data_IF_962064623172
#
_entry.id   IF_962064623172
#
_cell.length_a   1.000
_cell.length_b   1.000
_cell.length_c   1.000
_cell.angle_alpha   90.00
_cell.angle_beta   90.00
_cell.angle_gamma   90.00
#
_symmetry.space_group_name_H-M   'P 1'
#
loop_
_entity.id
_entity.type
_entity.pdbx_description
1 polymer ?
#
# COMPACT_ATOMS: atom_id res chain seq x y z
N UNK A 1 -7.14 -32.06 12.14
CA UNK A 1 -7.38 -30.79 11.18
C UNK A 1 -8.62 -31.27 10.16
N UNK A 2 -9.78 -29.91 9.75
CA UNK A 2 -11.03 -30.72 9.27
C UNK A 2 -10.43 -31.28 8.01
N UNK A 3 -11.70 -32.05 7.45
CA UNK A 3 -11.55 -32.82 6.35
C UNK A 3 -12.12 -31.99 5.36
N UNK A 4 -11.24 -32.16 4.19
CA UNK A 4 -11.48 -30.76 2.90
C UNK A 4 -11.96 -32.10 1.81
N UNK A 5 -13.25 -31.65 0.97
CA UNK A 5 -13.63 -32.23 -0.11
C UNK A 5 -14.25 -31.53 -0.70
N UNK A 6 -15.00 -31.72 -2.22
CA UNK A 6 -15.82 -31.31 -2.69
C UNK A 6 -17.35 -31.68 -2.44
N UNK A 7 -17.94 -30.66 -1.86
CA UNK A 7 -19.12 -31.31 -1.19
C UNK A 7 -20.24 -31.78 -2.29
N UNK A 8 -21.01 -32.70 -2.52
CA UNK A 8 -21.64 -33.17 -3.37
C UNK A 8 -22.92 -33.86 -2.03
N UNK A 9 -23.74 -34.02 -2.72
CA UNK A 9 -25.36 -35.01 -1.59
C UNK A 9 -24.90 -36.23 -1.67
N UNK A 10 -24.23 -37.00 -2.67
CA UNK A 10 -23.88 -38.67 -2.38
C UNK A 10 -22.66 -38.26 -0.97
N UNK A 11 -21.82 -37.54 -1.17
CA UNK A 11 -20.95 -37.54 0.20
C UNK A 11 -21.49 -37.13 1.39
N UNK A 12 -22.02 -36.28 1.60
CA UNK A 12 -22.58 -35.82 2.79
C UNK A 12 -24.01 -36.52 3.31
N UNK A 13 -25.22 -36.95 2.59
CA UNK A 13 -25.67 -37.92 3.28
C UNK A 13 -24.68 -39.45 4.07
N UNK A 14 -23.94 -39.55 3.47
CA UNK A 14 -23.08 -41.28 3.99
C UNK A 14 -21.52 -40.12 5.02
N UNK A 15 -21.78 -38.94 5.31
CA UNK A 15 -20.83 -38.53 6.54
C UNK A 15 -21.07 -39.16 7.56
N UNK A 16 -20.57 -40.14 8.35
CA UNK A 16 -20.63 -40.39 9.96
C UNK A 16 -20.84 -39.71 11.10
N UNK A 17 -21.73 -40.05 11.37
CA UNK A 17 -22.31 -39.02 12.76
C UNK A 17 -20.45 -39.42 13.94
N UNK A 18 -20.08 -38.28 14.34
CA UNK A 18 -19.02 -38.61 15.66
C UNK A 18 -19.29 -39.47 16.91
N UNK A 19 -18.32 -40.21 17.38
CA UNK A 19 -18.80 -41.00 18.45
C UNK A 19 -18.78 -39.68 19.85
N UNK A 20 -18.18 -38.60 19.68
CA UNK A 20 -18.05 -37.23 20.78
C UNK A 20 -18.32 -36.29 20.03
N UNK A 21 -18.67 -35.10 20.15
CA UNK A 21 -18.59 -33.72 20.39
C UNK A 21 -19.28 -33.31 18.95
N UNK A 22 -18.33 -32.92 17.68
CA UNK A 22 -18.92 -32.83 16.75
C UNK A 22 -17.90 -32.42 15.81
N UNK A 23 -18.02 -32.88 14.51
CA UNK A 23 -17.03 -33.09 13.12
C UNK A 23 -17.13 -31.41 12.49
N UNK A 24 -15.99 -30.75 11.92
CA UNK A 24 -16.01 -30.18 11.13
C UNK A 24 -15.35 -30.32 9.72
N UNK A 25 -16.12 -30.48 8.46
CA UNK A 25 -15.85 -30.24 7.25
C UNK A 25 -15.60 -29.01 6.24
N UNK A 26 -15.34 -29.30 5.25
CA UNK A 26 -14.71 -27.91 4.71
C UNK A 26 -15.14 -27.79 2.69
N UNK A 27 -15.83 -27.35 2.52
CA UNK A 27 -15.98 -27.36 0.71
C UNK A 27 -14.93 -27.01 0.04
N UNK A 28 -14.57 -27.44 -0.69
CA UNK A 28 -13.43 -27.23 -1.44
C UNK A 28 -13.48 -26.28 -2.94
N UNK A 29 -14.80 -26.20 -3.18
CA UNK A 29 -15.46 -25.48 -4.24
C UNK A 29 -15.68 -23.93 -3.61
N UNK A 30 -15.75 -23.91 -2.44
CA UNK A 30 -16.57 -22.55 -1.40
C UNK A 30 -15.71 -22.69 -0.43
N UNK A 31 -14.29 -22.31 0.07
CA UNK A 31 -13.08 -22.50 1.21
C UNK A 31 -14.30 -21.72 2.22
N UNK A 32 -15.03 -21.38 2.04
CA UNK A 32 -15.45 -20.14 3.18
C UNK A 32 -16.90 -21.16 4.37
N UNK A 33 -17.07 -21.92 3.17
CA UNK A 33 -18.21 -22.74 3.61
C UNK A 33 -17.54 -24.06 4.21
N UNK A 34 -18.74 -24.33 5.49
CA UNK A 34 -18.17 -25.63 6.17
C UNK A 34 -19.94 -26.19 6.62
N UNK A 35 -19.05 -27.33 7.33
CA UNK A 35 -20.65 -27.82 7.50
C UNK A 35 -19.88 -28.44 9.06
N UNK A 36 -20.55 -28.51 10.20
CA UNK A 36 -20.34 -29.33 11.61
C UNK A 36 -21.39 -30.55 11.23
N UNK A 37 -21.17 -31.38 12.16
CA UNK A 37 -22.26 -33.01 12.18
C UNK A 37 -21.73 -32.77 13.75
N UNK A 38 -22.96 -33.28 13.97
CA UNK A 38 -23.67 -33.45 15.57
C UNK A 38 -23.27 -35.17 15.77
N UNK A 39 -23.22 -35.75 17.23
CA UNK A 39 -23.50 -36.56 17.52
C UNK A 39 -24.66 -37.39 16.95
N UNK A 40 -25.72 -36.44 17.06
CA UNK A 40 -27.41 -36.78 16.77
C UNK A 40 -27.33 -36.84 15.35
N UNK A 41 -26.20 -36.99 14.52
CA UNK A 41 -26.58 -36.82 13.08
C UNK A 41 -27.12 -35.41 12.05
N UNK A 42 -27.11 -34.58 12.99
CA UNK A 42 -27.27 -33.20 12.53
C UNK A 42 -26.40 -32.25 11.52
N UNK A 43 -26.67 -31.97 10.63
CA UNK A 43 -25.50 -31.19 9.48
C UNK A 43 -25.87 -30.30 9.52
N UNK A 44 -25.35 -29.16 9.60
CA UNK A 44 -25.77 -27.29 9.55
C UNK A 44 -24.29 -26.81 8.63
N UNK A 45 -24.87 -26.39 7.79
CA UNK A 45 -23.71 -25.14 7.09
C UNK A 45 -23.36 -24.41 7.64
N UNK A 46 -22.39 -23.68 8.06
CA UNK A 46 -21.89 -22.54 8.58
C UNK A 46 -21.09 -21.57 7.83
N UNK A 47 -20.11 -21.09 8.22
CA UNK A 47 -19.00 -19.75 7.59
C UNK A 47 -18.53 -19.26 8.81
N UNK A 48 -17.44 -19.04 8.77
CA UNK A 48 -16.45 -18.27 10.11
C UNK A 48 -16.40 -16.95 10.01
N UNK A 49 -16.50 -16.17 10.90
CA UNK A 49 -15.99 -14.75 10.51
C UNK A 49 -15.46 -14.27 12.05
N UNK A 50 -14.23 -13.44 11.36
CA UNK A 50 -14.06 -13.08 12.96
C UNK A 50 -14.57 -11.85 13.19
N UNK A 51 -14.77 -11.54 14.85
CA UNK A 51 -16.00 -10.11 15.14
C UNK A 51 -15.41 -10.02 16.32
N UNK A 52 -15.38 -8.72 16.32
CA UNK A 52 -14.19 -8.33 17.48
C UNK A 52 -13.52 -9.08 18.29
N UNK A 53 -12.44 -9.62 17.79
CA UNK A 53 -10.66 -10.26 17.88
C UNK A 53 -11.65 -11.79 18.59
N UNK A 54 -12.94 -12.44 18.30
CA UNK A 54 -13.49 -13.91 18.33
C UNK A 54 -13.93 -14.23 17.28
N UNK A 55 -13.28 -15.52 16.66
CA UNK A 55 -13.95 -16.17 16.11
C UNK A 55 -15.09 -16.95 16.25
N UNK A 56 -16.14 -16.37 15.01
CA UNK A 56 -17.61 -16.53 15.60
C UNK A 56 -18.31 -17.24 13.95
N UNK A 57 -19.10 -18.64 14.64
CA UNK A 57 -19.77 -19.48 13.80
C UNK A 57 -21.01 -19.04 13.35
N UNK A 58 -21.10 -18.83 12.33
CA UNK A 58 -22.68 -17.94 11.75
C UNK A 58 -23.24 -19.08 10.57
N UNK A 59 -24.18 -19.58 11.37
CA UNK A 59 -24.93 -20.75 11.01
C UNK A 59 -25.54 -20.28 9.30
N UNK A 60 -25.84 -21.26 8.37
CA UNK A 60 -26.33 -20.88 6.99
C UNK A 60 -27.85 -21.39 6.98
N UNK A 61 -28.01 -22.89 7.47
CA UNK A 61 -29.02 -23.40 7.36
C UNK A 61 -28.58 -24.59 7.79
N UNK A 62 -29.57 -26.14 7.89
CA UNK A 62 -29.45 -27.34 8.15
C UNK A 62 -29.71 -27.80 7.25
N UNK A 63 -28.60 -29.12 6.74
CA UNK A 63 -28.93 -29.94 5.74
C UNK A 63 -29.48 -31.28 6.09
N UNK A 64 -30.80 -31.31 5.16
CA UNK A 64 -30.96 -31.24 3.91
C UNK A 64 -31.58 -29.80 3.23
N UNK A 65 -32.15 -29.18 4.75
CA UNK A 65 -33.60 -28.43 4.51
C UNK A 65 -32.81 -26.82 3.56
N UNK A 66 -31.95 -26.73 3.66
CA UNK A 66 -30.88 -25.54 2.86
C UNK A 66 -29.71 -26.76 1.91
N UNK A 67 -29.85 -26.72 0.70
CA UNK A 67 -28.81 -27.46 -0.48
C UNK A 67 -27.70 -26.78 -0.45
N UNK A 68 -26.52 -27.54 -1.30
CA UNK A 68 -25.48 -27.17 -1.00
C UNK A 68 -25.25 -25.81 -2.24
N UNK A 69 -26.12 -25.58 -3.06
CA UNK A 69 -25.86 -24.70 -4.31
C UNK A 69 -26.01 -23.36 -3.37
N UNK A 70 -27.31 -23.69 -2.88
CA UNK A 70 -27.97 -22.71 -1.97
C UNK A 70 -27.06 -21.89 -0.70
N UNK A 71 -26.69 -23.28 0.14
CA UNK A 71 -25.68 -22.66 1.16
C UNK A 71 -24.40 -22.16 0.40
N UNK A 72 -23.73 -22.26 -0.76
CA UNK A 72 -22.73 -21.59 -1.46
C UNK A 72 -23.54 -19.90 -1.75
N UNK A 73 -24.48 -20.11 -2.47
CA UNK A 73 -24.87 -18.49 -3.04
C UNK A 73 -24.88 -17.65 -1.67
N UNK A 74 -25.49 -18.00 -0.37
CA UNK A 74 -25.65 -17.54 0.92
C UNK A 74 -24.33 -17.14 1.40
N UNK A 75 -23.19 -17.61 1.05
CA UNK A 75 -21.93 -17.25 2.16
C UNK A 75 -21.72 -15.90 1.94
N UNK A 76 -21.98 -15.30 0.77
CA UNK A 76 -21.38 -13.92 0.76
C UNK A 76 -22.64 -12.94 1.61
N UNK A 77 -23.83 -13.27 1.44
CA UNK A 77 -24.99 -12.73 2.02
C UNK A 77 -24.90 -12.87 3.62
N UNK A 78 -24.32 -13.91 4.40
CA UNK A 78 -24.28 -14.29 5.77
C UNK A 78 -23.33 -13.31 6.01
N UNK A 79 -21.99 -13.44 5.29
CA UNK A 79 -20.80 -12.57 5.91
C UNK A 79 -21.24 -11.06 5.60
N UNK A 80 -21.79 -10.65 4.76
CA UNK A 80 -22.14 -9.24 4.87
C UNK A 80 -23.53 -9.08 6.22
N UNK A 81 -24.37 -10.09 5.91
CA UNK A 81 -25.40 -9.30 6.98
C UNK A 81 -24.72 -9.74 8.58
N UNK A 82 -23.78 -10.46 8.79
CA UNK A 82 -23.03 -10.93 9.83
C UNK A 82 -22.50 -9.61 10.29
N UNK A 83 -22.06 -8.47 9.71
CA UNK A 83 -21.64 -6.84 9.76
C UNK A 83 -22.99 -6.26 10.06
N UNK A 84 -24.61 -6.52 10.01
CA UNK A 84 -25.24 -5.61 9.81
C UNK A 84 -25.81 -5.55 11.59
N UNK A 85 -25.99 -6.97 11.71
CA UNK A 85 -26.92 -7.71 13.03
C UNK A 85 -26.16 -7.56 14.13
N UNK A 86 -24.81 -7.01 14.40
CA UNK A 86 -24.25 -7.10 16.20
C UNK A 86 -25.23 -5.34 16.25
N UNK A 87 -25.93 -6.34 17.51
CA UNK A 87 -25.82 -4.80 18.37
C UNK A 87 -25.12 -4.47 19.19
N UNK A 88 -25.37 -2.95 18.75
CA UNK A 88 -23.77 -2.38 18.56
C UNK A 88 -24.26 -1.70 20.22
N UNK A 89 -23.77 -1.96 21.21
CA UNK A 89 -23.62 -1.16 22.77
C UNK A 89 -22.99 0.06 22.53
N UNK A 90 -23.84 1.07 21.68
CA UNK A 90 -23.76 2.08 22.30
C UNK A 90 -22.45 2.73 22.93
N UNK A 91 -21.53 2.63 22.97
CA UNK A 91 -20.80 3.23 23.75
C UNK A 91 -20.65 4.72 23.24
N UNK A 92 -21.25 5.28 24.00
CA UNK A 92 -20.60 7.35 23.60
C UNK A 92 -19.18 6.88 23.40
N UNK A 93 -18.19 7.47 22.33
CA UNK A 93 -16.75 7.59 22.48
C UNK A 93 -16.66 9.22 21.69
N UNK A 94 -16.18 9.43 22.19
CA UNK A 94 -15.42 10.79 21.88
C UNK A 94 -14.90 10.76 20.02
N UNK A 95 -14.30 11.43 19.40
CA UNK A 95 -14.16 11.29 18.29
C UNK A 95 -12.31 11.57 18.28
N UNK A 96 -11.79 11.99 19.73
CA UNK A 96 -10.56 11.94 19.72
C UNK A 96 -10.07 10.47 20.61
N UNK A 97 -10.71 9.87 21.55
CA UNK A 97 -10.21 8.64 21.99
C UNK A 97 -10.78 7.51 20.59
N UNK A 98 -11.67 7.73 20.37
CA UNK A 98 -11.90 6.69 18.82
C UNK A 98 -10.32 6.86 17.88
N UNK A 99 -10.18 7.80 17.70
CA UNK A 99 -8.60 7.99 16.48
C UNK A 99 -7.49 7.42 17.40
N UNK A 100 -7.39 7.26 19.19
CA UNK A 100 -6.38 6.95 19.56
C UNK A 100 -6.47 6.00 19.43
N UNK A 101 -7.96 5.20 19.55
CA UNK A 101 -8.12 3.62 19.24
C UNK A 101 -7.70 3.10 17.85
N UNK A 102 -7.94 4.00 17.21
CA UNK A 102 -7.77 4.01 15.66
C UNK A 102 -5.92 3.53 15.37
N UNK A 103 -5.31 4.65 15.84
CA UNK A 103 -4.23 4.54 15.70
C UNK A 103 -3.46 3.28 16.39
N UNK A 104 -3.60 2.87 17.81
CA UNK A 104 -3.18 1.90 18.62
C UNK A 104 -3.40 0.69 17.70
N UNK A 105 -4.26 0.33 16.96
CA UNK A 105 -4.60 -0.82 16.44
C UNK A 105 -3.83 -0.47 14.72
N UNK A 106 -3.68 0.47 14.07
CA UNK A 106 -2.50 0.69 13.61
C UNK A 106 -1.31 0.21 13.30
N UNK A 107 -0.79 -0.55 14.21
CA UNK A 107 0.37 -0.57 15.20
C UNK A 107 1.86 -1.34 13.67
N UNK A 108 1.14 -1.49 12.28
CA UNK A 108 2.05 -1.97 11.24
C UNK A 108 2.56 -0.95 10.53
N UNK A 109 2.34 0.23 11.31
CA UNK A 109 3.43 1.92 10.38
C UNK A 109 4.75 1.89 11.42
N UNK A 110 5.58 1.99 10.86
CA UNK A 110 6.47 2.59 11.33
C UNK A 110 6.70 4.11 12.37
N UNK A 111 7.26 3.94 13.66
CA UNK A 111 7.09 5.42 14.44
C UNK A 111 6.74 6.51 13.96
N UNK A 112 7.94 6.90 12.94
CA UNK A 112 8.05 7.84 12.56
C UNK A 112 6.64 8.17 11.38
N UNK A 113 5.94 7.31 10.54
CA UNK A 113 5.11 7.18 9.57
C UNK A 113 3.65 7.56 11.15
N UNK A 114 3.48 7.20 12.46
CA UNK A 114 2.37 6.97 13.30
C UNK A 114 2.83 8.56 13.54
N UNK A 115 3.91 9.08 14.00
CA UNK A 115 3.95 10.36 14.46
C UNK A 115 3.81 11.26 13.70
N UNK A 116 3.96 11.58 12.18
CA UNK A 116 3.35 12.24 11.06
C UNK A 116 1.89 11.96 11.17
N UNK A 117 1.15 11.23 11.20
CA UNK A 117 -0.44 10.97 11.17
C UNK A 117 -0.95 11.77 12.49
N UNK A 118 -0.10 11.36 13.86
CA UNK A 118 -1.01 11.94 15.06
C UNK A 118 -0.88 13.81 14.64
N UNK A 119 -0.23 14.12 14.41
CA UNK A 119 0.56 15.30 14.57
C UNK A 119 -0.52 15.90 13.33
N UNK A 120 -0.64 15.49 11.76
CA UNK A 120 -1.55 16.10 11.25
C UNK A 120 -2.81 15.47 11.63
N UNK A 121 -3.71 14.71 12.39
CA UNK A 121 -4.92 14.98 13.13
C UNK A 121 -4.98 15.92 14.36
N UNK A 122 -4.08 16.00 14.84
CA UNK A 122 -4.23 17.02 15.81
C UNK A 122 -4.58 18.21 15.05
N UNK A 123 -3.47 18.57 14.00
CA UNK A 123 -3.52 19.89 13.21
C UNK A 123 -5.34 20.29 12.81
N UNK A 124 -5.50 19.15 11.89
CA UNK A 124 -7.19 19.49 10.85
C UNK A 124 -8.00 18.99 11.65
N UNK A 125 -8.15 18.30 12.63
CA UNK A 125 -9.30 17.76 12.74
C UNK A 125 -9.53 17.78 14.78
N UNK A 126 -8.81 18.94 15.37
CA UNK A 126 -8.90 19.30 16.87
C UNK A 126 -10.53 19.80 16.81
N UNK A 127 -11.21 20.47 16.22
CA UNK A 127 -12.46 21.16 16.04
C UNK A 127 -13.32 19.52 16.34
N UNK A 128 -13.06 18.54 16.12
CA UNK A 128 -14.03 17.19 15.72
C UNK A 128 -13.93 16.66 17.41
N UNK A 129 -12.67 16.78 18.13
CA UNK A 129 -12.39 16.17 19.30
C UNK A 129 -13.33 15.72 20.25
N UNK A 130 -14.11 16.97 20.73
CA UNK A 130 -15.10 17.21 21.56
C UNK A 130 -16.68 16.19 21.16
N UNK A 131 -16.49 16.14 19.95
CA UNK A 131 -17.95 15.53 19.61
C UNK A 131 -17.80 13.72 19.82
N UNK A 132 -18.94 13.44 19.95
CA UNK A 132 -18.98 11.85 19.87
C UNK A 132 -19.07 11.55 18.09
N UNK A 133 -18.21 10.40 17.88
CA UNK A 133 -17.75 9.89 16.78
C UNK A 133 -19.50 9.55 16.16
N UNK A 134 -20.47 9.28 16.94
CA UNK A 134 -21.87 8.81 16.01
C UNK A 134 -22.27 9.92 15.80
N UNK A 135 -22.28 11.28 16.59
CA UNK A 135 -22.94 12.25 16.21
C UNK A 135 -22.24 13.31 15.25
N UNK A 136 -21.04 12.33 14.67
CA UNK A 136 -20.89 13.93 13.65
C UNK A 136 -21.31 13.34 12.34
N UNK A 137 -21.25 14.65 11.44
CA UNK A 137 -22.22 14.32 10.43
C UNK A 137 -21.24 14.52 9.30
N UNK A 138 -21.78 14.58 7.81
CA UNK A 138 -20.89 15.59 6.82
C UNK A 138 -20.67 16.65 6.61
N UNK A 139 -21.40 17.37 7.18
CA UNK A 139 -21.17 18.94 7.32
C UNK A 139 -20.38 19.56 8.07
N UNK A 140 -20.21 18.94 9.72
CA UNK A 140 -19.14 18.96 10.46
C UNK A 140 -17.72 18.78 9.41
N UNK A 141 -17.94 17.65 9.20
CA UNK A 141 -16.63 16.75 8.21
C UNK A 141 -16.29 17.82 7.08
N UNK A 142 -17.30 17.99 6.52
CA UNK A 142 -16.89 19.08 5.50
C UNK A 142 -16.23 20.65 5.47
N UNK A 143 -16.68 20.94 7.17
CA UNK A 143 -16.23 22.32 7.03
C UNK A 143 -14.86 22.13 7.94
N UNK A 144 -14.52 21.24 8.46
CA UNK A 144 -12.81 20.63 8.86
C UNK A 144 -12.30 20.74 7.87
N UNK A 145 -12.85 19.86 6.64
CA UNK A 145 -12.00 19.55 5.26
C UNK A 145 -11.75 21.28 4.56
N UNK A 146 -12.59 22.12 4.41
CA UNK A 146 -12.86 23.27 3.83
C UNK A 146 -11.48 24.32 4.42
N UNK A 147 -11.33 24.18 5.96
CA UNK A 147 -10.67 24.93 6.57
C UNK A 147 -9.09 24.34 5.79
N UNK A 148 -9.05 23.14 5.31
CA UNK A 148 -7.41 22.82 5.08
C UNK A 148 -7.20 23.54 3.62
N UNK A 149 -5.64 24.37 4.01
CA UNK A 149 -5.03 24.97 3.29
C UNK A 149 -4.68 24.12 1.93
N UNK A 150 -4.70 24.19 0.47
CA UNK A 150 -4.24 23.03 -0.23
C UNK A 150 -5.26 21.81 -0.17
N UNK A 151 -5.47 21.63 -1.57
CA UNK A 151 -6.28 20.50 -2.18
C UNK A 151 -5.49 19.41 -2.31
N UNK A 152 -4.34 18.63 -2.25
CA UNK A 152 -3.71 17.71 -2.19
C UNK A 152 -3.79 17.17 -0.41
N UNK A 153 -3.69 18.34 0.24
CA UNK A 153 -4.04 17.94 1.86
C UNK A 153 -4.96 17.57 2.11
N UNK A 154 -6.17 18.29 1.98
CA UNK A 154 -7.49 18.25 1.81
C UNK A 154 -8.17 16.74 1.44
N UNK A 155 -7.65 16.72 0.50
CA UNK A 155 -7.90 15.20 -0.18
C UNK A 155 -7.34 13.83 0.81
N UNK A 156 -5.96 14.27 1.12
CA UNK A 156 -5.15 13.11 2.46
C UNK A 156 -6.17 13.43 3.44
N UNK A 157 -6.05 14.23 3.56
CA UNK A 157 -7.30 14.19 5.14
C UNK A 157 -8.89 13.35 4.82
N UNK A 158 -9.69 14.27 4.04
CA UNK A 158 -10.96 13.24 3.46
C UNK A 158 -10.44 11.58 3.43
N UNK A 159 -9.42 10.91 2.80
CA UNK A 159 -8.69 9.85 2.91
C UNK A 159 -8.99 9.40 4.08
N UNK A 160 -8.31 9.62 5.03
CA UNK A 160 -7.99 9.43 6.71
C UNK A 160 -8.85 9.20 6.95
N UNK A 161 -9.93 10.35 7.10
CA UNK A 161 -11.65 10.53 7.68
C UNK A 161 -12.10 9.02 7.24
N UNK A 162 -12.32 8.78 5.82
CA UNK A 162 -13.26 7.60 5.14
C UNK A 162 -12.63 6.86 6.15
N UNK A 163 -11.12 6.10 6.01
CA UNK A 163 -10.57 5.23 6.88
C UNK A 163 -10.58 5.05 8.37
N UNK A 164 -10.89 6.44 9.05
CA UNK A 164 -11.21 6.14 10.69
C UNK A 164 -12.53 5.68 10.64
N UNK A 165 -13.72 6.21 9.53
CA UNK A 165 -14.77 6.08 9.81
C UNK A 165 -15.56 4.88 9.13
N UNK A 166 -14.91 4.23 8.49
CA UNK A 166 -14.60 2.47 7.86
C UNK A 166 -14.23 1.67 9.04
N UNK A 167 -13.14 2.38 10.02
CA UNK A 167 -13.28 1.32 11.02
C UNK A 167 -13.81 1.80 11.91
N UNK A 168 -14.71 2.66 12.41
CA UNK A 168 -15.70 2.76 13.12
C UNK A 168 -17.03 2.12 13.01
N UNK A 169 -17.20 1.66 11.73
CA UNK A 169 -18.28 0.95 10.88
C UNK A 169 -18.43 -0.41 11.28
N UNK A 170 -17.22 -0.73 11.45
CA UNK A 170 -16.68 -2.02 11.19
C UNK A 170 -16.31 -2.67 13.14
N UNK A 171 -16.34 -1.91 14.01
CA UNK A 171 -16.01 -2.05 14.90
C UNK A 171 -17.59 -1.47 15.61
N UNK A 172 -18.39 -1.04 15.35
CA UNK A 172 -19.84 -1.20 15.41
C UNK A 172 -20.34 0.23 16.29
N UNK A 173 -19.31 0.79 16.15
CA UNK A 173 -19.73 2.61 16.37
C UNK A 173 -20.06 3.40 16.06
N UNK A 174 -20.03 3.04 14.64
CA UNK A 174 -21.29 3.82 13.78
C UNK A 174 -22.00 2.90 13.04
N UNK A 175 -23.21 3.75 12.40
CA UNK A 175 -24.39 3.15 11.94
C UNK A 175 -23.86 3.17 10.14
N UNK A 176 -23.71 4.98 9.66
CA UNK A 176 -23.27 4.86 8.42
C UNK A 176 -22.17 5.55 8.50
N UNK A 177 -21.66 5.99 7.35
CA UNK A 177 -20.44 6.61 7.15
C UNK A 177 -20.67 7.80 7.05
N UNK A 178 -20.16 9.09 7.83
CA UNK A 178 -20.52 10.29 7.34
C UNK A 178 -19.85 10.71 5.76
N UNK A 179 -18.40 10.55 5.64
CA UNK A 179 -17.48 10.58 4.60
C UNK A 179 -18.62 10.28 3.35
N UNK A 180 -19.42 9.13 3.55
CA UNK A 180 -20.10 8.95 1.88
C UNK A 180 -20.84 9.91 1.19
N UNK A 181 -21.40 10.77 1.84
CA UNK A 181 -22.09 11.68 1.93
C UNK A 181 -21.31 13.15 0.84
N UNK A 182 -19.55 12.88 1.27
CA UNK A 182 -18.58 13.98 0.78
C UNK A 182 -18.34 14.21 -0.37
N UNK A 183 -18.08 14.63 -1.39
CA UNK A 183 -17.90 14.88 -2.90
C UNK A 183 -16.37 14.32 -2.43
N UNK A 184 -15.77 13.37 -3.28
CA UNK A 184 -14.27 13.26 -2.92
C UNK A 184 -13.63 14.68 -3.83
N UNK A 185 -12.95 14.72 -3.13
CA UNK A 185 -12.01 15.56 -3.17
C UNK A 185 -10.73 14.96 -4.63
N UNK A 186 -11.04 15.54 -6.05
CA UNK A 186 -10.27 15.20 -6.72
C UNK A 186 -9.10 16.16 -7.00
N UNK A 187 -8.04 15.73 -6.77
CA UNK A 187 -6.24 16.39 -7.09
C UNK A 187 -5.95 15.91 -8.26
N UNK A 188 -5.41 16.65 -9.22
CA UNK A 188 -5.11 16.85 -10.49
C UNK A 188 -3.91 16.33 -10.56
N UNK A 189 -3.63 14.98 -11.02
CA UNK A 189 -2.64 14.68 -11.17
C UNK A 189 -1.20 15.23 -12.06
N UNK A 190 -0.82 15.96 -11.56
CA UNK A 190 0.42 16.52 -12.50
C UNK A 190 1.18 15.52 -13.67
N UNK A 191 0.86 15.18 -14.69
CA UNK A 191 1.41 14.28 -15.66
C UNK A 191 3.01 15.70 -15.85
N UNK A 192 4.17 15.06 -15.32
CA UNK A 192 5.22 15.65 -15.73
C UNK A 192 6.11 14.85 -16.53
N UNK A 193 5.55 15.33 -17.75
CA UNK A 193 6.07 13.94 -19.11
C UNK A 193 7.59 14.60 -19.04
N UNK A 194 8.49 13.90 -18.78
CA UNK A 194 9.92 13.92 -19.76
C UNK A 194 9.56 13.59 -20.53
N UNK A 195 10.03 14.70 -21.65
CA UNK A 195 10.22 14.46 -23.29
C UNK A 195 11.87 13.54 -23.89
N UNK A 196 11.76 12.57 -24.42
CA UNK A 196 13.03 12.11 -24.66
C UNK A 196 14.46 13.23 -24.92
N UNK A 197 14.38 14.60 -25.62
CA UNK A 197 15.48 15.63 -25.77
C UNK A 197 15.78 15.78 -24.41
N UNK A 198 14.89 15.84 -23.26
CA UNK A 198 15.23 16.82 -22.20
C UNK A 198 16.07 15.69 -21.67
N UNK A 199 16.34 14.48 -21.55
CA UNK A 199 17.25 13.65 -20.50
C UNK A 199 18.44 14.05 -20.92
N UNK A 200 19.30 14.61 -22.28
CA UNK A 200 20.59 15.00 -21.90
C UNK A 200 20.89 16.14 -21.81
N UNK A 201 19.65 17.38 -21.78
CA UNK A 201 19.93 18.75 -21.24
C UNK A 201 20.36 18.42 -19.53
N UNK A 202 19.42 17.32 -19.02
CA UNK A 202 19.66 16.96 -17.38
C UNK A 202 20.69 16.39 -17.04
N UNK A 203 21.46 15.47 -17.70
CA UNK A 203 22.56 14.65 -17.86
C UNK A 203 23.96 15.94 -18.00
N UNK A 204 23.47 16.87 -18.59
CA UNK A 204 24.62 18.15 -19.24
C UNK A 204 24.42 18.88 -17.33
N UNK A 205 23.33 19.03 -17.49
CA UNK A 205 23.18 19.75 -15.63
C UNK A 205 24.18 19.23 -14.42
N UNK A 206 23.68 18.01 -14.54
CA UNK A 206 24.44 17.49 -13.63
C UNK A 206 25.59 17.22 -13.65
N UNK A 207 26.37 16.75 -14.83
CA UNK A 207 27.52 16.81 -15.12
C UNK A 207 28.42 18.04 -14.33
N UNK A 208 27.79 19.53 -14.34
CA UNK A 208 28.24 20.43 -13.92
C UNK A 208 28.22 20.89 -12.60
N UNK A 209 27.17 19.88 -11.37
CA UNK A 209 27.24 19.82 -10.13
C UNK A 209 28.75 19.61 -9.73
N UNK A 210 29.37 20.17 -8.79
CA UNK A 210 30.57 20.29 -8.06
C UNK A 210 30.92 19.26 -7.31
N UNK A 211 30.11 18.92 -6.11
CA UNK A 211 30.15 17.61 -5.69
C UNK A 211 30.09 16.59 -6.43
N UNK A 212 31.14 15.83 -6.02
CA UNK A 212 31.17 14.53 -6.99
C UNK A 212 30.16 13.72 -6.55
N UNK A 213 30.33 13.36 -5.59
CA UNK A 213 28.87 12.31 -4.90
C UNK A 213 27.64 13.09 -4.93
N UNK A 214 27.14 13.82 -4.88
CA UNK A 214 26.13 14.07 -5.41
C UNK A 214 25.67 13.81 -6.65
N UNK A 215 26.74 14.05 -7.71
CA UNK A 215 26.73 14.42 -8.76
C UNK A 215 26.33 12.78 -9.79
N UNK A 216 27.67 12.15 -9.17
CA UNK A 216 26.99 10.43 -8.80
C UNK A 216 25.78 9.70 -8.72
N UNK A 217 25.71 10.32 -7.25
CA UNK A 217 24.05 9.75 -6.94
C UNK A 217 22.99 9.85 -8.20
N UNK A 218 22.87 11.29 -8.73
CA UNK A 218 21.98 11.73 -9.64
C UNK A 218 22.15 10.95 -11.22
N UNK A 219 22.68 11.07 -11.32
CA UNK A 219 23.73 9.60 -12.68
C UNK A 219 23.16 8.92 -12.61
N UNK A 220 23.32 8.17 -11.00
CA UNK A 220 22.84 6.98 -10.72
C UNK A 220 21.27 6.69 -10.81
N UNK A 221 20.45 7.76 -10.79
CA UNK A 221 19.60 7.65 -10.84
C UNK A 221 18.36 7.26 -12.08
N UNK A 222 19.48 7.98 -13.11
CA UNK A 222 19.36 7.80 -14.84
C UNK A 222 19.56 6.14 -14.93
N UNK A 223 21.23 5.98 -14.80
CA UNK A 223 21.97 5.24 -15.31
C UNK A 223 21.31 3.60 -14.71
N UNK A 224 20.90 3.80 -13.56
CA UNK A 224 20.64 2.44 -12.45
C UNK A 224 19.39 2.72 -12.36
N UNK A 225 18.24 3.11 -13.57
CA UNK A 225 16.63 3.13 -14.08
C UNK A 225 16.05 2.47 -12.62
N UNK A 226 16.71 3.22 -11.17
CA UNK A 226 16.05 2.83 -10.12
C UNK A 226 16.06 4.21 -9.46
N UNK A 227 14.64 3.61 -8.02
CA UNK A 227 13.95 4.83 -7.34
C UNK A 227 15.59 5.53 -5.93
N UNK A 228 15.05 7.11 -6.17
CA UNK A 228 16.19 7.57 -4.98
C UNK A 228 16.28 6.89 -3.87
N UNK A 229 14.88 6.61 -3.27
CA UNK A 229 15.09 5.42 -2.09
C UNK A 229 15.97 4.54 -2.34
N UNK A 230 16.22 3.82 -3.14
CA UNK A 230 16.74 2.93 -3.27
C UNK A 230 18.47 3.08 -4.06
N UNK A 231 18.42 4.47 -4.43
CA UNK A 231 19.84 4.90 -4.90
C UNK A 231 20.73 5.24 -4.05
N UNK A 232 19.65 6.20 -2.77
CA UNK A 232 20.36 6.51 -1.68
C UNK A 232 21.12 6.34 -0.80
N UNK A 233 20.40 4.81 -0.45
CA UNK A 233 20.88 3.52 0.28
C UNK A 233 21.69 2.69 -0.50
N UNK A 234 22.23 2.91 -1.27
CA UNK A 234 23.04 1.93 -2.40
C UNK A 234 24.18 1.44 -1.43
N UNK A 235 24.52 0.25 -1.29
CA UNK A 235 25.64 -0.33 -0.48
C UNK A 235 26.83 -0.74 -1.20
N UNK A 236 28.12 -0.91 -1.18
CA UNK A 236 28.84 -1.65 -1.52
C UNK A 236 28.65 -3.26 -1.76
N UNK A 237 28.52 -3.82 -0.62
CA UNK A 237 28.06 -4.96 -0.25
C UNK A 237 26.81 -5.57 -1.13
N UNK A 238 25.63 -4.71 -1.67
CA UNK A 238 25.09 -5.16 -2.56
C UNK A 238 25.19 -4.92 -4.13
N UNK A 239 26.45 -4.51 -4.72
CA UNK A 239 26.73 -4.86 -6.30
C UNK A 239 27.73 -6.03 -6.18
N UNK A 240 27.75 -7.00 -7.16
CA UNK A 240 28.48 -7.72 -7.63
C UNK A 240 28.59 -7.11 -9.34
N UNK A 241 29.72 -6.70 -9.63
CA UNK A 241 30.53 -6.27 -10.75
C UNK A 241 31.10 -7.46 -11.79
N UNK A 242 30.84 -8.83 -10.72
CA UNK A 242 30.97 -10.16 -11.94
C UNK A 242 29.76 -10.22 -12.49
N UNK A 243 28.91 -10.29 -12.42
CA UNK A 243 27.67 -10.66 -12.67
C UNK A 243 26.63 -9.08 -13.06
N UNK A 244 27.31 -7.97 -13.16
CA UNK A 244 26.73 -7.04 -13.56
C UNK A 244 25.45 -6.56 -13.14
N UNK A 245 25.71 -6.85 -11.47
CA UNK A 245 23.73 -6.53 -10.61
C UNK A 245 24.09 -5.57 -9.20
N UNK A 246 22.97 -5.38 -9.37
CA UNK A 246 22.82 -4.66 -8.01
C UNK A 246 21.62 -5.41 -7.49
N UNK A 247 21.97 -5.97 -6.02
CA UNK A 247 21.35 -7.21 -5.58
C UNK A 247 20.20 -8.08 -6.73
N UNK A 248 19.15 -7.89 -6.88
CA UNK A 248 18.49 -8.55 -7.87
C UNK A 248 18.40 -7.88 -9.28
N UNK A 249 18.75 -6.88 -9.77
CA UNK A 249 18.62 -6.16 -10.56
C UNK A 249 19.78 -5.59 -11.58
N UNK A 250 19.45 -6.08 -12.67
CA UNK A 250 20.85 -5.78 -13.70
C UNK A 250 21.13 -4.10 -13.53
N UNK A 251 22.45 -4.08 -14.19
CA UNK A 251 23.50 -2.77 -13.99
C UNK A 251 23.39 -2.41 -15.32
N UNK A 252 23.48 -1.14 -15.50
CA UNK A 252 23.84 -0.94 -17.25
C UNK A 252 25.23 -0.66 -17.26
N UNK A 253 25.87 -0.76 -18.63
CA UNK A 253 27.24 -0.36 -18.66
C UNK A 253 27.55 1.09 -17.93
N UNK A 254 26.50 2.05 -18.55
CA UNK A 254 27.15 3.55 -17.55
C UNK A 254 27.37 3.19 -16.19
N UNK A 255 26.10 2.60 -15.56
CA UNK A 255 26.03 2.78 -14.39
C UNK A 255 27.08 2.17 -14.00
N UNK A 256 27.74 0.90 -14.14
CA UNK A 256 28.76 0.02 -13.78
C UNK A 256 30.03 0.75 -13.65
N UNK A 257 30.35 1.67 -15.24
CA UNK A 257 32.02 2.56 -15.16
C UNK A 257 31.58 3.77 -14.21
N UNK A 258 30.49 4.25 -13.68
CA UNK A 258 30.20 5.47 -12.88
C UNK A 258 30.51 4.76 -11.39
N UNK A 259 29.88 3.77 -11.06
CA UNK A 259 30.53 3.23 -9.66
C UNK A 259 31.69 2.64 -9.90
N UNK A 260 32.47 1.80 -10.73
CA UNK A 260 33.89 1.62 -10.51
C UNK A 260 34.74 3.07 -10.27
N UNK A 261 34.46 4.17 -10.81
CA UNK A 261 35.13 5.90 -10.31
C UNK A 261 35.07 6.30 -8.93
N UNK A 262 33.82 5.16 -8.03
CA UNK A 262 33.49 6.06 -6.42
C UNK A 262 34.52 5.67 -6.31
N UNK A 263 34.86 6.19 -5.31
CA UNK A 263 35.86 5.74 -3.46
C UNK A 263 34.77 4.87 -2.87
N UNK A 264 35.23 3.13 -2.64
CA UNK A 264 34.85 2.62 -1.74
C UNK A 264 35.45 2.55 -0.37
N UNK A 265 35.96 3.80 0.74
CA UNK A 265 35.72 4.15 1.80
C UNK A 265 35.25 3.95 2.84
N UNK A 266 33.96 3.54 2.39
CA UNK A 266 32.49 3.43 3.56
C UNK A 266 31.87 2.41 3.08
N UNK A 267 30.42 1.81 3.65
CA UNK A 267 29.86 1.14 3.52
C UNK A 267 28.75 1.46 2.75
N UNK A 268 28.65 2.80 2.66
CA UNK A 268 27.60 3.46 1.58
C UNK A 268 28.52 3.55 0.17
N UNK A 269 27.49 3.52 -0.77
CA UNK A 269 28.29 4.19 -2.35
C UNK A 269 27.75 5.55 -2.01
N UNK A 270 26.80 6.31 -1.91
CA UNK A 270 26.54 7.77 -1.43
C UNK A 270 26.45 8.39 -0.36
N UNK A 271 27.88 9.26 -0.03
CA UNK A 271 27.58 9.44 1.73
C UNK A 271 26.83 10.78 1.98
N UNK A 272 26.16 10.83 2.75
CA UNK A 272 25.09 11.90 3.45
C UNK A 272 26.42 12.73 4.49
N UNK A 273 25.76 14.14 4.90
CA UNK A 273 26.65 14.22 6.64
C UNK A 273 26.67 13.21 7.76
N UNK A 274 28.05 13.29 7.94
CA UNK A 274 28.48 12.60 8.73
C UNK A 274 28.31 10.86 9.14
N UNK A 275 29.35 10.93 7.85
CA UNK A 275 29.52 8.95 7.66
C UNK A 275 28.47 7.74 6.66
N UNK A 276 27.06 8.54 6.71
CA UNK A 276 25.79 8.02 6.83
C UNK A 276 25.84 7.98 5.24
N UNK A 277 23.80 7.01 4.61
CA UNK A 277 24.14 6.93 3.71
C UNK A 277 23.49 8.71 2.76
N UNK A 278 23.44 9.12 2.04
CA UNK A 278 22.48 10.18 1.11
C UNK A 278 21.14 10.06 1.29
N UNK A 279 20.61 11.41 2.80
CA UNK A 279 19.47 11.37 2.50
C UNK A 279 18.01 11.71 2.22
N UNK A 280 18.86 13.32 1.37
CA UNK A 280 17.57 14.32 0.87
C UNK A 280 18.39 15.31 -0.04
N UNK A 281 18.98 15.26 -1.15
CA UNK A 281 19.42 16.36 -1.97
C UNK A 281 18.79 16.96 -2.67
N UNK A 282 17.44 17.76 -1.75
CA UNK A 282 16.50 18.40 -2.36
C UNK A 282 16.69 19.79 -3.30
N UNK A 283 17.40 20.30 -2.37
CA UNK A 283 17.93 21.26 -2.99
C UNK A 283 19.01 21.84 -4.16
N UNK A 284 20.23 20.29 -3.79
CA UNK A 284 20.57 20.74 -5.17
C UNK A 284 20.27 19.81 -5.87
N UNK A 285 19.65 18.92 -6.32
CA UNK A 285 18.27 18.71 -7.09
C UNK A 285 17.71 19.90 -7.93
N UNK A 286 17.40 20.94 -6.90
CA UNK A 286 16.55 21.94 -7.36
C UNK A 286 17.34 22.64 -8.19
N UNK A 287 18.64 22.68 -7.75
CA UNK A 287 19.72 24.08 -8.79
C UNK A 287 19.86 23.07 -10.15
N UNK A 288 20.54 21.89 -9.71
CA UNK A 288 20.40 20.64 -11.28
C UNK A 288 19.13 21.09 -12.37
N UNK A 289 17.75 21.09 -11.65
CA UNK A 289 16.84 20.62 -12.47
C UNK A 289 16.71 22.19 -13.01
N UNK A 290 16.53 23.25 -12.37
CA UNK A 290 16.69 24.86 -12.66
C UNK A 290 17.95 24.95 -13.73
N UNK A 291 18.98 24.80 -13.51
CA UNK A 291 20.01 25.15 -14.69
C UNK A 291 19.70 23.94 -15.90
N UNK A 292 18.81 23.05 -16.08
CA UNK A 292 18.29 22.27 -17.16
C UNK A 292 17.37 22.72 -17.61
N UNK A 293 16.35 23.85 -17.20
CA UNK A 293 15.63 24.73 -17.61
C UNK A 293 13.93 23.69 -17.29
N UNK A 294 13.93 22.87 -16.11
CA UNK A 294 13.00 21.83 -16.00
C UNK A 294 12.69 22.22 -13.85
N UNK A 295 12.37 23.27 -13.48
CA UNK A 295 12.77 23.81 -12.47
C UNK A 295 11.65 22.80 -11.35
N UNK A 296 10.55 22.20 -12.31
CA UNK A 296 9.71 21.62 -11.07
C UNK A 296 9.94 19.71 -11.48
N UNK A 297 11.14 19.71 -12.29
CA UNK A 297 11.15 17.87 -11.92
C UNK A 297 11.46 17.60 -11.14
N UNK A 298 10.95 16.34 -10.67
CA UNK A 298 11.22 15.37 -9.38
C UNK A 298 11.95 14.05 -9.98
N UNK A 299 13.13 13.57 -9.17
CA UNK A 299 13.78 12.58 -9.36
C UNK A 299 12.52 11.46 -9.76
N UNK A 300 11.55 11.18 -8.37
CA UNK A 300 10.60 10.30 -8.96
C UNK A 300 9.71 10.01 -9.96
N UNK A 301 9.91 11.51 -10.93
CA UNK A 301 9.40 11.50 -12.55
C UNK A 301 10.44 10.91 -13.24
N UNK A 302 11.81 11.29 -13.39
CA UNK A 302 12.72 11.20 -14.07
C UNK A 302 12.70 9.48 -14.11
N UNK A 303 12.59 8.56 -12.87
CA UNK A 303 12.76 7.26 -12.96
C UNK A 303 11.56 6.44 -13.11
N UNK A 304 9.89 7.07 -13.45
CA UNK A 304 8.76 7.10 -13.77
C UNK A 304 8.71 7.01 -15.45
N UNK A 305 9.36 8.01 -15.70
CA UNK A 305 10.12 8.22 -16.92
C UNK A 305 10.09 6.87 -17.83
N UNK A 306 11.85 6.80 -17.27
CA UNK A 306 12.41 5.62 -17.44
C UNK A 306 12.02 4.64 -17.37
N UNK A 307 11.41 3.85 -16.46
CA UNK A 307 10.31 2.64 -16.49
C UNK A 307 9.40 2.74 -16.83
N UNK A 308 8.85 3.65 -17.35
CA UNK A 308 8.20 3.61 -19.37
C UNK A 308 8.35 3.08 -20.13
N UNK A 309 9.65 3.40 -20.23
CA UNK A 309 10.04 3.47 -21.36
C UNK A 309 10.83 1.91 -21.74
N UNK A 310 11.39 1.56 -20.19
CA UNK A 310 11.37 0.03 -20.25
C UNK A 310 10.48 -1.14 -20.37
N UNK A 311 9.31 -0.88 -20.05
CA UNK A 311 8.55 -1.73 -19.82
C UNK A 311 7.51 -1.77 -21.49
N UNK A 312 8.02 -0.74 -22.12
CA UNK A 312 7.66 -1.14 -23.85
C UNK A 312 8.73 -1.59 -24.74
N UNK A 313 9.90 -1.79 -24.29
CA UNK A 313 10.89 -2.36 -24.81
C UNK A 313 10.60 -3.98 -24.52
N UNK A 314 10.18 -4.47 -25.75
CA UNK A 314 9.19 -5.94 -25.28
C UNK A 314 9.90 -7.56 -25.30
N UNK A 315 11.28 -6.98 -24.68
CA UNK A 315 11.93 -8.31 -24.38
C UNK A 315 12.30 -8.29 -22.78
N UNK A 316 11.70 -9.06 -22.13
CA UNK A 316 12.00 -8.96 -20.89
C UNK A 316 12.79 -10.00 -20.64
N UNK A 317 13.17 -10.74 -21.42
CA UNK A 317 14.95 -11.84 -21.20
C UNK A 317 16.14 -11.13 -20.79
N UNK A 318 16.48 -9.76 -21.69
CA UNK A 318 17.09 -8.73 -21.73
C UNK A 318 17.26 -7.44 -21.55
N UNK A 319 16.73 -7.73 -19.88
CA UNK A 319 16.81 -6.28 -19.13
C UNK A 319 17.63 -5.15 -19.27
N UNK A 320 18.99 -5.77 -19.16
CA UNK A 320 19.79 -5.01 -18.86
C UNK A 320 20.47 -4.42 -20.97
N UNK A 321 20.12 -5.24 -21.71
CA UNK A 321 20.29 -4.65 -23.20
C UNK A 321 18.99 -4.19 -23.36
N UNK A 322 18.02 -3.66 -22.87
CA UNK A 322 17.12 -2.54 -23.51
C UNK A 322 17.80 -1.56 -22.25
N UNK A 323 17.68 -1.39 -21.13
CA UNK A 323 18.63 -0.36 -20.25
C UNK A 323 19.51 0.39 -21.10
N UNK A 324 20.75 -0.65 -22.07
CA UNK A 324 22.16 0.11 -22.65
C UNK A 324 20.99 0.79 -23.60
N UNK A 325 20.34 0.25 -25.00
CA UNK A 325 19.82 0.39 -25.84
C UNK A 325 19.15 1.52 -25.43
N UNK A 326 18.50 1.98 -24.42
CA UNK A 326 17.43 2.99 -24.56
C UNK A 326 18.68 4.21 -23.92
N UNK A 327 19.32 4.29 -22.91
CA UNK A 327 20.78 5.36 -22.61
C UNK A 327 21.35 5.83 -23.82
N UNK A 328 21.84 5.07 -24.72
CA UNK A 328 22.45 5.47 -25.95
C UNK A 328 21.60 6.25 -27.16
N UNK A 329 20.22 5.35 -27.30
CA UNK A 329 18.70 6.03 -27.86
C UNK A 329 18.70 7.59 -27.40
N UNK A 330 18.49 8.09 -26.22
CA UNK A 330 18.35 9.16 -25.12
C UNK A 330 19.47 9.66 -25.05
N UNK A 331 20.66 9.67 -25.05
CA UNK A 331 22.10 10.26 -23.91
C UNK A 331 22.89 10.64 -25.72
N UNK A 332 23.06 9.48 -26.55
CA UNK A 332 24.27 9.84 -27.49
C UNK A 332 23.30 10.88 -28.65
N UNK A 333 21.96 11.21 -28.83
CA UNK A 333 21.19 12.06 -29.69
C UNK A 333 21.96 13.76 -29.10
#
# INVERSE_FOLDING_TARGET
MAHQFFFNTYILDNLPSPEKGFDVVQDLSEPRLRMYITQRGVKSFFVRKRVNGADKRIIIGKYPDVDIEEARAKVNEVLNDACKKIPVRRKKITFKDFVELYLNNKVRRGEDSLMKLKRAINLHFKDLFNKNIQDLTAEDLQIVLDKISGRSMAARMQELLQSIFNYAGNMGYTKTNPTDAIQKIVVARRERILKKYSLPRLVSAINKETNLNLRAAFLMLIYGFAPKTKVFKMRWDDLDFNHDVWGEMPLSNKAILLLQDMPQDNEWVFLGSGRSHLTDPRVAWKRVVSNAGMPNLTMDDVHKFLMRRLEWASDRENIRANMNNLLEEMLDE
#
